data_IF_156178639827
#
_entry.id   IF_156178639827
#
_cell.length_a   1.000
_cell.length_b   1.000
_cell.length_c   1.000
_cell.angle_alpha   90.00
_cell.angle_beta   90.00
_cell.angle_gamma   90.00
#
_symmetry.space_group_name_H-M   'P 1'
#
loop_
_entity.id
_entity.type
_entity.pdbx_description
1 polymer ?
#
# COMPACT_ATOMS: atom_id res chain seq x y z
N UNK A 1 5.10 -8.12 -3.22
CA UNK A 1 3.60 -7.08 -3.40
C UNK A 1 2.87 -7.86 -4.67
N UNK A 2 0.97 -7.72 -3.88
CA UNK A 2 0.45 -8.14 -5.15
C UNK A 2 -0.33 -7.36 -6.13
N UNK A 3 0.61 -5.87 -6.02
CA UNK A 3 0.40 -4.99 -7.37
C UNK A 3 0.65 -3.97 -7.29
N UNK A 4 1.31 -3.04 -8.19
CA UNK A 4 1.39 -1.92 -8.08
C UNK A 4 0.98 -0.93 -8.94
N UNK A 5 0.17 0.18 -8.70
CA UNK A 5 -0.03 0.81 -9.61
C UNK A 5 0.41 2.49 -10.02
N UNK A 6 0.66 3.26 -10.97
CA UNK A 6 0.41 4.37 -11.07
C UNK A 6 -1.15 5.26 -11.15
N UNK A 7 -1.32 6.15 -10.33
CA UNK A 7 -2.55 6.66 -10.66
C UNK A 7 -2.56 7.97 -10.54
N UNK A 8 -3.87 8.70 -10.92
CA UNK A 8 -4.19 9.80 -11.15
C UNK A 8 -4.94 10.04 -9.68
N UNK A 9 -4.92 11.36 -9.13
CA UNK A 9 -5.23 11.95 -7.79
C UNK A 9 -4.24 12.46 -6.94
N UNK A 10 -4.74 12.54 -5.41
CA UNK A 10 -3.62 13.00 -4.46
C UNK A 10 -2.49 12.30 -4.05
N UNK A 11 -2.63 10.57 -3.96
CA UNK A 11 -1.30 10.05 -4.21
C UNK A 11 -1.30 9.45 -5.73
N UNK A 12 0.03 9.68 -6.15
CA UNK A 12 0.56 9.19 -7.53
C UNK A 12 0.96 7.67 -7.41
N UNK A 13 0.84 6.82 -6.44
CA UNK A 13 0.99 5.33 -6.18
C UNK A 13 -0.08 4.82 -5.38
N UNK A 14 0.06 3.60 -6.00
CA UNK A 14 -1.25 2.66 -5.03
C UNK A 14 -0.53 1.64 -5.19
N UNK A 15 -0.06 0.71 -3.92
CA UNK A 15 0.49 -0.55 -3.68
C UNK A 15 -0.02 -1.45 -2.62
N UNK A 16 -0.71 -2.19 -3.74
CA UNK A 16 -1.01 -3.58 -2.69
C UNK A 16 0.06 -4.72 -2.18
N UNK A 17 -0.11 -4.42 -0.70
CA UNK A 17 1.27 -5.31 0.29
C UNK A 17 0.43 -6.22 0.86
N UNK A 18 0.76 -7.27 1.37
CA UNK A 18 0.18 -8.55 2.01
C UNK A 18 0.79 -8.19 3.55
N UNK A 19 0.69 -8.22 4.62
CA UNK A 19 1.40 -8.38 5.89
C UNK A 19 0.85 -9.45 6.82
N UNK A 20 1.65 -9.54 7.79
CA UNK A 20 1.31 -10.53 8.66
C UNK A 20 1.08 -10.23 9.91
N UNK A 21 1.04 -9.16 10.00
CA UNK A 21 0.77 -8.39 11.89
C UNK A 21 0.91 -6.65 11.63
N UNK A 22 0.34 -5.75 12.44
CA UNK A 22 0.49 -4.21 12.55
C UNK A 22 2.01 -3.79 12.82
N UNK A 23 2.68 -5.10 13.50
CA UNK A 23 4.44 -4.91 13.21
C UNK A 23 5.07 -4.94 12.01
N UNK A 24 4.56 -5.76 11.41
CA UNK A 24 5.36 -5.68 9.95
C UNK A 24 4.73 -4.88 8.78
N UNK A 25 3.35 -4.40 9.17
CA UNK A 25 2.95 -3.35 8.07
C UNK A 25 4.00 -1.97 8.43
N UNK A 26 4.14 -1.79 9.74
CA UNK A 26 5.05 -0.49 10.16
C UNK A 26 6.25 -0.81 9.43
N UNK A 27 7.09 -1.59 9.78
CA UNK A 27 8.45 -1.95 8.75
C UNK A 27 8.06 -1.88 7.43
N UNK A 28 7.06 -2.28 7.13
CA UNK A 28 7.18 -2.04 5.58
C UNK A 28 6.63 -0.42 5.07
N UNK A 29 6.18 0.24 5.44
CA UNK A 29 5.63 1.22 5.66
C UNK A 29 7.19 2.69 5.65
N UNK A 30 8.01 2.09 6.75
CA UNK A 30 9.05 2.52 6.87
C UNK A 30 9.76 2.28 6.21
N UNK A 31 10.01 1.58 5.31
CA UNK A 31 10.55 1.01 4.33
C UNK A 31 10.85 1.50 2.71
N UNK A 32 9.02 1.88 2.47
CA UNK A 32 8.72 2.73 1.70
C UNK A 32 9.26 4.22 1.99
N UNK A 33 9.28 4.71 2.73
CA UNK A 33 9.43 6.35 3.42
C UNK A 33 11.19 6.12 3.71
N UNK A 34 11.82 5.21 3.61
CA UNK A 34 13.55 5.54 3.75
C UNK A 34 13.93 5.63 2.24
N UNK A 35 13.68 5.26 1.00
CA UNK A 35 14.07 5.37 -0.45
C UNK A 35 14.03 6.85 -0.71
N UNK A 36 13.56 7.46 0.35
CA UNK A 36 13.54 9.04 -0.23
C UNK A 36 13.11 9.83 -1.24
N UNK A 37 12.51 8.61 -2.49
CA UNK A 37 11.32 9.15 -3.59
C UNK A 37 9.78 9.34 -2.88
N UNK A 38 9.92 8.79 -1.70
CA UNK A 38 8.81 8.85 -1.11
C UNK A 38 7.94 10.21 -0.14
N UNK A 39 7.53 11.34 -0.73
CA UNK A 39 7.04 12.43 0.00
C UNK A 39 6.17 11.96 1.23
N UNK A 40 5.04 10.96 1.09
CA UNK A 40 4.22 10.49 2.23
C UNK A 40 3.72 9.04 1.83
N UNK A 41 2.97 8.51 2.65
CA UNK A 41 2.14 7.54 2.89
C UNK A 41 0.61 7.75 3.40
N UNK A 42 -0.50 7.26 2.85
CA UNK A 42 -1.65 6.74 2.59
C UNK A 42 -2.28 5.74 3.13
N UNK A 43 -2.33 4.73 4.56
CA UNK A 43 -2.17 3.75 4.70
C UNK A 43 -3.97 3.15 4.47
N UNK A 44 -3.96 2.58 3.50
CA UNK A 44 -5.45 1.47 3.75
C UNK A 44 -5.49 0.24 4.47
N UNK A 45 -6.54 -0.51 5.21
CA UNK A 45 -6.36 -1.44 5.38
C UNK A 45 -7.65 -2.28 4.85
N UNK A 46 -7.37 -3.28 4.06
CA UNK A 46 -8.34 -4.24 3.85
C UNK A 46 -9.09 -4.76 4.80
N UNK A 47 -10.72 -4.28 4.86
CA UNK A 47 -11.29 -5.38 6.28
C UNK A 47 -12.57 -6.06 5.34
N UNK A 48 -12.59 -6.16 4.24
CA UNK A 48 -13.63 -6.96 3.19
C UNK A 48 -12.94 -6.97 1.93
N UNK A 49 -13.51 -7.92 1.10
CA UNK A 49 -12.81 -7.85 -0.27
C UNK A 49 -14.05 -8.55 -0.67
N UNK A 50 -14.10 -8.17 -2.01
CA UNK A 50 -15.87 -9.06 -3.05
C UNK A 50 -15.17 -8.74 -4.28
N UNK A 51 -15.09 -9.82 -5.02
CA UNK A 51 -14.86 -9.64 -6.56
C UNK A 51 -16.09 -10.02 -7.44
N UNK A 52 -16.38 -9.55 -8.32
CA UNK A 52 -17.27 -9.23 -9.58
C UNK A 52 -16.46 -10.39 -10.62
N UNK A 53 -17.25 -11.63 -10.56
CA UNK A 53 -17.30 -12.73 -11.65
C UNK A 53 -18.01 -12.11 -12.91
N UNK A 54 -17.79 -11.70 -14.28
CA UNK A 54 -18.53 -11.62 -15.26
C UNK A 54 -18.63 -12.44 -15.73
#
# INVERSE_FOLDING_TARGET
MQAVFTIAGDPDALVNVRVRDIEHLQQVIDALRRVGQVTGTKTLMVLGSWTRND
#
